data_IF_925935945896
#
_entry.id   IF_925935945896
#
_cell.length_a   1.000
_cell.length_b   1.000
_cell.length_c   1.000
_cell.angle_alpha   90.00
_cell.angle_beta   90.00
_cell.angle_gamma   90.00
#
_symmetry.space_group_name_H-M   'P 1'
#
loop_
_entity.id
_entity.type
_entity.pdbx_description
1 polymer ?
#
# COMPACT_ATOMS: atom_id res chain seq x y z
N UNK A 1 3.36 -2.72 -13.42
CA UNK A 1 3.24 -3.24 -12.22
C UNK A 1 2.71 -2.16 -11.41
N UNK A 2 1.43 -2.39 -10.90
CA UNK A 2 0.94 -1.99 -9.70
C UNK A 2 1.25 -1.95 -8.27
N UNK A 3 0.99 -1.01 -7.54
CA UNK A 3 1.59 -1.63 -6.34
C UNK A 3 0.55 -1.98 -5.09
N UNK A 4 0.86 -3.11 -4.50
CA UNK A 4 0.37 -4.45 -4.33
C UNK A 4 -0.04 -4.06 -2.97
N UNK A 5 -0.86 -4.48 -1.44
CA UNK A 5 -0.97 -4.57 -0.80
C UNK A 5 -1.94 -6.19 -0.34
N UNK A 6 -0.90 -7.04 0.77
CA UNK A 6 -1.39 -7.76 0.85
C UNK A 6 -1.99 -8.21 2.26
N UNK A 7 -3.36 -8.37 1.93
CA UNK A 7 -4.45 -8.53 3.38
C UNK A 7 -4.39 -9.31 3.54
N UNK A 8 -3.65 -9.84 4.95
CA UNK A 8 -3.51 -10.48 6.45
C UNK A 8 -4.64 -10.70 7.70
N UNK A 9 -4.71 -11.46 8.10
CA UNK A 9 -5.55 -11.66 9.20
C UNK A 9 -5.77 -13.44 10.09
N UNK A 10 -6.18 -13.72 10.79
CA UNK A 10 -6.44 -14.78 11.94
C UNK A 10 -7.83 -15.07 10.98
N UNK A 11 -8.24 -16.35 10.79
CA UNK A 11 -10.35 -16.42 10.73
C UNK A 11 -10.72 -15.90 11.71
N UNK A 12 -11.97 -15.76 10.50
CA UNK A 12 -13.09 -14.89 11.17
C UNK A 12 -13.01 -13.45 11.94
N UNK A 13 -11.68 -12.96 11.29
CA UNK A 13 -11.20 -11.20 12.03
C UNK A 13 -12.25 -10.18 10.81
N UNK A 14 -13.17 -10.79 10.23
CA UNK A 14 -13.59 -9.82 8.91
C UNK A 14 -13.04 -9.32 7.88
N UNK A 15 -11.58 -10.48 7.57
CA UNK A 15 -10.66 -10.42 6.52
C UNK A 15 -11.81 -9.87 5.18
N UNK A 16 -12.10 -11.12 4.45
CA UNK A 16 -13.15 -11.26 3.42
C UNK A 16 -14.31 -10.56 3.15
N UNK A 17 -14.80 -10.46 4.72
CA UNK A 17 -15.64 -9.22 4.42
C UNK A 17 -15.17 -7.87 4.03
N UNK A 18 -14.05 -7.43 4.26
CA UNK A 18 -12.97 -6.54 4.06
C UNK A 18 -12.75 -6.63 2.54
N UNK A 19 -12.22 -7.52 2.30
CA UNK A 19 -11.86 -7.46 0.55
C UNK A 19 -13.03 -7.97 -0.46
N UNK A 20 -14.08 -8.39 0.08
CA UNK A 20 -15.18 -7.85 -1.06
C UNK A 20 -15.87 -7.04 -1.24
N UNK A 21 -15.81 -6.21 0.32
CA UNK A 21 -16.32 -4.50 0.37
C UNK A 21 -15.46 -3.71 -0.39
N UNK A 22 -13.89 -4.22 -0.55
CA UNK A 22 -13.13 -3.55 -1.36
C UNK A 22 -13.39 -3.93 -2.96
N UNK A 23 -13.54 -4.99 -3.35
CA UNK A 23 -13.90 -5.56 -4.73
C UNK A 23 -15.23 -5.16 -5.02
N UNK A 24 -16.28 -4.77 -4.16
CA UNK A 24 -17.50 -4.68 -5.31
C UNK A 24 -17.60 -2.71 -5.40
N UNK A 25 -16.28 -2.35 -4.92
CA UNK A 25 -16.20 -0.77 -5.58
C UNK A 25 -15.14 -1.33 -7.29
N UNK A 26 -15.22 -2.15 -7.39
CA UNK A 26 -14.51 -2.08 -8.91
C UNK A 26 -15.27 -1.75 -10.02
N UNK A 27 -13.87 -0.69 -10.65
CA UNK A 27 -14.57 -0.70 -11.80
C UNK A 27 -14.16 -0.90 -12.82
N UNK A 28 -15.69 -1.16 -13.92
CA UNK A 28 -15.63 -1.93 -14.81
C UNK A 28 -14.05 -2.29 -16.06
N UNK A 29 -13.47 -3.42 -15.98
CA UNK A 29 -12.29 -3.81 -15.93
C UNK A 29 -12.07 -3.59 -17.76
N UNK A 30 -13.22 -2.90 -18.61
CA UNK A 30 -13.25 -2.51 -19.86
C UNK A 30 -12.17 -1.11 -19.91
N UNK A 31 -12.20 0.00 -18.72
CA UNK A 31 -11.48 0.94 -18.79
C UNK A 31 -10.15 0.82 -18.57
N UNK A 32 -9.44 -0.12 -17.47
CA UNK A 32 -7.72 -0.50 -17.56
C UNK A 32 -7.31 -1.31 -18.40
N UNK A 33 -6.70 -1.62 -19.58
CA UNK A 33 -6.28 -1.95 -20.68
C UNK A 33 -5.06 -2.79 -20.39
N UNK A 34 -4.64 -2.98 -18.83
CA UNK A 34 -3.69 -3.63 -18.61
C UNK A 34 -3.64 -4.83 -16.88
N UNK A 35 -5.28 -4.95 -16.52
CA UNK A 35 -5.54 -5.54 -15.59
C UNK A 35 -5.83 -7.42 -16.10
N UNK A 36 -5.11 -7.99 -15.24
CA UNK A 36 -5.63 -9.49 -15.51
C UNK A 36 -6.36 -9.63 -14.11
N UNK A 37 -7.56 -9.84 -14.66
CA UNK A 37 -8.14 -10.39 -12.93
C UNK A 37 -7.69 -11.78 -12.61
N UNK A 38 -6.97 -11.72 -11.88
CA UNK A 38 -6.56 -12.90 -10.87
C UNK A 38 -7.48 -12.98 -9.63
N UNK A 39 -7.80 -14.36 -9.79
CA UNK A 39 -8.41 -14.70 -8.32
C UNK A 39 -7.57 -14.07 -7.13
N UNK A 40 -8.59 -13.81 -6.22
CA UNK A 40 -7.95 -13.02 -4.82
C UNK A 40 -7.38 -11.73 -4.79
N UNK A 41 -7.20 -11.08 -6.26
CA UNK A 41 -6.54 -9.68 -6.25
C UNK A 41 -7.56 -9.22 -6.68
N UNK A 42 -8.15 -8.06 -5.82
CA UNK A 42 -9.25 -6.79 -6.15
C UNK A 42 -8.17 -5.26 -6.53
N UNK A 43 -8.95 -4.80 -7.82
CA UNK A 43 -8.21 -3.25 -8.62
C UNK A 43 -9.35 -2.77 -7.94
N UNK A 44 -8.77 -1.33 -7.00
CA UNK A 44 -9.35 -0.33 -6.66
C UNK A 44 -9.12 0.44 -6.94
N UNK A 45 -10.01 1.69 -7.60
CA UNK A 45 -9.91 2.83 -7.66
C UNK A 45 -9.30 4.22 -6.65
N UNK A 46 -8.28 5.02 -6.53
CA UNK A 46 -8.00 6.07 -5.54
C UNK A 46 -8.77 7.08 -6.06
N UNK A 47 -9.94 7.55 -5.19
CA UNK A 47 -10.97 8.65 -4.79
C UNK A 47 -10.12 10.17 -4.79
N UNK A 48 -9.62 10.50 -5.71
CA UNK A 48 -8.87 11.88 -5.86
C UNK A 48 -9.85 13.02 -6.16
N UNK A 49 -10.11 13.72 -5.58
CA UNK A 49 -11.38 14.99 -5.83
C UNK A 49 -10.17 15.94 -6.75
N UNK A 50 -9.49 16.17 -6.77
CA UNK A 50 -8.30 17.00 -7.55
C UNK A 50 -8.65 16.32 -9.29
N UNK A 51 -8.55 15.37 -9.34
CA UNK A 51 -9.19 14.69 -10.70
C UNK A 51 -10.13 15.07 -10.97
N UNK A 52 -11.25 15.49 -10.57
CA UNK A 52 -12.05 15.65 -10.59
C UNK A 52 -12.39 17.12 -11.00
N UNK A 53 -12.04 18.44 -10.79
CA UNK A 53 -11.44 19.92 -10.53
C UNK A 53 -10.86 19.69 -11.59
N UNK A 54 -9.70 19.22 -11.86
CA UNK A 54 -8.72 19.37 -13.52
C UNK A 54 -9.88 18.72 -14.52
N UNK A 55 -10.83 17.47 -14.44
CA UNK A 55 -12.09 17.40 -15.82
C UNK A 55 -12.83 18.71 -15.43
N UNK A 56 -13.62 19.46 -14.70
CA UNK A 56 -14.94 20.21 -14.98
C UNK A 56 -13.39 21.73 -15.74
N UNK A 57 -12.30 21.67 -15.54
CA UNK A 57 -12.13 22.67 -16.43
C UNK A 57 -11.66 22.12 -18.13
N UNK A 58 -11.39 20.82 -18.01
CA UNK A 58 -10.07 20.65 -19.15
C UNK A 58 -11.66 19.66 -20.09
N UNK A 59 -12.66 19.50 -19.76
CA UNK A 59 -14.09 18.87 -19.78
C UNK A 59 -13.55 17.34 -21.01
N UNK A 60 -12.75 16.56 -20.11
CA UNK A 60 -12.12 15.72 -21.21
C UNK A 60 -12.98 14.58 -21.72
N UNK A 61 -12.53 13.44 -22.54
CA UNK A 61 -13.44 12.43 -22.72
C UNK A 61 -13.50 11.52 -22.11
N UNK A 62 -12.24 10.84 -21.22
CA UNK A 62 -12.01 10.19 -20.27
C UNK A 62 -11.90 11.46 -19.10
N UNK A 63 -11.98 9.99 -17.95
CA UNK A 63 -11.66 10.35 -16.43
C UNK A 63 -10.54 9.40 -16.35
N UNK A 64 -9.79 9.32 -16.02
CA UNK A 64 -8.92 7.71 -15.43
C UNK A 64 -8.05 8.28 -14.22
N UNK A 65 -8.72 7.51 -12.63
CA UNK A 65 -8.15 7.56 -11.60
C UNK A 65 -7.23 6.53 -12.01
N UNK A 66 -6.07 6.55 -10.56
CA UNK A 66 -5.03 5.37 -10.30
C UNK A 66 -5.56 4.59 -9.20
N UNK A 67 -4.75 3.46 -8.96
CA UNK A 67 -5.23 2.25 -8.66
C UNK A 67 -4.56 2.15 -7.65
N UNK A 68 -5.17 1.08 -6.61
CA UNK A 68 -4.26 0.38 -5.72
C UNK A 68 -4.82 -1.32 -6.13
N UNK A 69 -3.90 -2.23 -5.81
CA UNK A 69 -4.47 -3.28 -5.90
C UNK A 69 -3.94 -4.25 -4.47
N UNK A 70 -5.14 -4.95 -3.80
CA UNK A 70 -5.13 -5.33 -3.24
C UNK A 70 -5.64 -7.27 -3.28
N UNK A 71 -4.75 -7.99 -1.87
CA UNK A 71 -4.25 -9.21 -2.34
C UNK A 71 -5.04 -9.79 -1.26
N UNK A 72 -6.34 -10.59 -1.38
CA UNK A 72 -6.23 -11.39 -0.21
C UNK A 72 -5.58 -12.91 -0.33
N UNK A 73 -5.13 -12.70 1.17
CA UNK A 73 -3.60 -13.24 1.46
C UNK A 73 -4.84 -14.31 2.45
N UNK A 74 -5.19 -15.91 1.75
CA UNK A 74 -5.83 -17.14 3.03
C UNK A 74 -5.77 -17.08 4.10
N UNK A 75 -6.17 -17.27 5.30
CA UNK A 75 -5.70 -16.86 6.57
C UNK A 75 -4.78 -18.10 6.67
N UNK A 76 -3.86 -17.28 7.82
CA UNK A 76 -2.78 -18.07 8.46
C UNK A 76 -3.59 -18.88 9.53
N UNK A 77 -2.97 -20.41 9.90
CA UNK A 77 -2.89 -21.23 10.96
C UNK A 77 -2.05 -21.29 11.23
N UNK A 78 -1.76 -21.37 12.94
CA UNK A 78 -0.65 -21.54 13.56
C UNK A 78 -0.04 -22.73 13.08
N UNK A 79 1.50 -22.53 13.48
CA UNK A 79 2.62 -23.66 12.81
C UNK A 79 2.79 -23.30 11.08
N UNK A 80 2.19 -22.64 10.58
CA UNK A 80 2.41 -22.43 8.91
C UNK A 80 4.41 -22.33 8.24
N UNK A 81 4.83 -21.68 9.43
CA UNK A 81 6.25 -21.74 8.78
C UNK A 81 6.90 -23.28 9.47
N UNK A 82 6.23 -24.10 9.85
CA UNK A 82 6.46 -26.01 10.06
C UNK A 82 5.55 -26.39 9.50
N UNK A 83 4.76 -25.75 8.24
CA UNK A 83 4.06 -26.63 8.15
C UNK A 83 4.47 -27.18 6.41
N UNK A 84 3.54 -28.26 6.27
CA UNK A 84 3.79 -28.80 4.58
C UNK A 84 2.18 -28.13 3.83
N UNK A 85 2.12 -27.50 2.75
CA UNK A 85 1.33 -27.26 2.04
C UNK A 85 1.02 -25.57 1.91
N UNK A 86 -0.15 -25.23 3.34
CA UNK A 86 -0.74 -24.18 2.88
C UNK A 86 -0.29 -22.34 3.49
N UNK A 87 0.49 -23.19 4.53
CA UNK A 87 1.10 -22.24 5.43
C UNK A 87 2.61 -21.78 4.29
N UNK A 88 3.24 -22.37 3.72
CA UNK A 88 4.11 -22.69 2.95
C UNK A 88 3.41 -21.07 1.61
N UNK A 89 2.57 -21.51 1.25
CA UNK A 89 1.81 -20.70 0.31
C UNK A 89 1.19 -19.06 0.30
N UNK A 90 0.64 -19.45 1.94
CA UNK A 90 0.43 -18.01 2.79
C UNK A 90 2.00 -17.04 2.50
N UNK A 91 2.76 -17.69 3.26
CA UNK A 91 4.44 -16.85 3.11
C UNK A 91 5.14 -16.47 1.44
N UNK A 92 4.72 -17.33 0.70
CA UNK A 92 4.71 -16.98 -0.53
C UNK A 92 4.17 -15.43 -1.07
N UNK A 93 3.03 -15.59 -0.99
CA UNK A 93 1.41 -14.54 -1.44
C UNK A 93 2.00 -13.35 -0.97
N UNK A 94 2.45 -13.59 0.50
CA UNK A 94 3.08 -12.11 1.38
C UNK A 94 4.74 -11.42 0.55
N UNK A 95 5.34 -12.70 0.18
CA UNK A 95 6.69 -12.30 -0.49
C UNK A 95 5.97 -11.18 -1.51
N UNK A 96 5.18 -11.64 -2.43
CA UNK A 96 4.56 -10.80 -3.60
C UNK A 96 4.60 -9.29 -3.48
N UNK A 97 3.92 -8.87 -2.00
CA UNK A 97 3.30 -8.33 -1.79
C UNK A 97 4.21 -7.23 -1.63
N UNK A 98 3.93 -5.60 -1.84
CA UNK A 98 4.88 -4.45 -1.53
C UNK A 98 4.81 -4.12 0.29
N UNK A 99 3.66 -4.26 0.53
CA UNK A 99 2.84 -3.77 1.85
C UNK A 99 2.16 -5.17 2.85
N UNK A 100 1.90 -5.00 3.73
CA UNK A 100 1.27 -5.67 4.48
C UNK A 100 -0.32 -5.32 5.14
N UNK A 101 -1.74 -5.34 4.89
CA UNK A 101 -2.77 -4.84 5.64
C UNK A 101 -3.18 -5.78 6.54
N UNK A 102 -2.51 -5.69 7.37
CA UNK A 102 -3.26 -6.73 9.01
C UNK A 102 -4.56 -6.37 9.25
N UNK A 103 -5.44 -7.03 9.27
CA UNK A 103 -7.21 -6.79 9.75
C UNK A 103 -6.78 -7.54 11.24
N UNK A 104 -7.34 -6.90 12.11
CA UNK A 104 -7.70 -8.03 13.63
C UNK A 104 -8.80 -7.62 13.97
N UNK A 105 -9.30 -8.26 14.37
CA UNK A 105 -10.73 -8.15 15.50
C UNK A 105 -10.74 -7.26 16.32
N UNK A 106 -11.81 -6.54 16.73
CA UNK A 106 -11.33 -5.48 17.62
C UNK A 106 -13.16 -5.74 17.92
N UNK A 107 -13.72 -6.82 18.21
CA UNK A 107 -15.50 -6.43 18.33
C UNK A 107 -15.55 -7.83 19.22
N UNK A 108 -16.75 -7.72 19.66
CA UNK A 108 -16.91 -9.04 20.73
C UNK A 108 -18.38 -9.51 20.01
N UNK A 109 -18.53 -10.91 19.52
CA UNK A 109 -19.69 -11.20 19.24
C UNK A 109 -19.62 -12.94 19.53
N UNK A 110 -21.00 -12.80 19.68
CA UNK A 110 -20.68 -14.56 20.25
C UNK A 110 -21.21 -15.19 19.52
N UNK A 111 -21.78 -15.28 18.37
CA UNK A 111 -22.13 -15.62 17.34
C UNK A 111 -21.08 -16.23 16.44
N UNK A 112 -19.81 -15.05 16.48
CA UNK A 112 -18.35 -15.61 15.43
C UNK A 112 -17.50 -16.19 16.50
N UNK A 113 -17.18 -17.26 16.16
CA UNK A 113 -16.01 -18.22 17.04
C UNK A 113 -14.62 -17.43 16.61
N UNK A 114 -13.96 -17.20 17.91
CA UNK A 114 -12.80 -16.77 17.63
C UNK A 114 -11.50 -18.46 17.74
N UNK A 115 -10.72 -18.12 16.93
CA UNK A 115 -9.95 -19.01 17.31
C UNK A 115 -9.33 -19.39 18.51
N UNK A 116 -8.74 -18.66 18.92
CA UNK A 116 -8.49 -18.36 20.49
C UNK A 116 -10.08 -18.74 21.89
N UNK A 117 -10.72 -18.83 21.13
CA UNK A 117 -11.99 -18.66 21.66
C UNK A 117 -12.16 -17.78 22.59
N UNK A 118 -11.22 -16.90 22.92
CA UNK A 118 -11.65 -15.22 23.03
C UNK A 118 -10.78 -14.28 22.15
N UNK A 119 -11.46 -12.73 22.37
CA UNK A 119 -10.65 -11.94 21.45
C UNK A 119 -9.51 -11.07 22.26
N UNK A 120 -8.51 -11.13 21.95
CA UNK A 120 -7.28 -10.62 22.31
C UNK A 120 -6.66 -10.00 21.05
N UNK A 121 -6.59 -9.08 20.32
CA UNK A 121 -5.88 -7.98 19.38
C UNK A 121 -4.72 -8.16 19.07
N UNK A 122 -3.88 -8.68 20.97
CA UNK A 122 -2.26 -8.00 20.88
C UNK A 122 -1.50 -9.92 20.44
N UNK A 123 -2.25 -10.83 20.86
CA UNK A 123 -2.08 -12.21 20.66
C UNK A 123 -2.17 -12.48 19.05
N UNK A 124 -3.68 -12.23 18.75
CA UNK A 124 -3.69 -12.24 17.33
C UNK A 124 -2.73 -11.89 16.29
N UNK A 125 -2.02 -10.57 16.44
CA UNK A 125 -1.08 -9.83 15.82
C UNK A 125 0.22 -10.48 15.94
N UNK A 126 0.69 -10.85 17.43
CA UNK A 126 1.54 -11.31 17.76
C UNK A 126 1.97 -12.98 17.16
N UNK A 127 0.94 -13.58 16.66
CA UNK A 127 0.89 -14.85 16.39
C UNK A 127 1.18 -15.04 14.75
N UNK A 128 0.76 -13.75 14.27
CA UNK A 128 1.09 -13.26 12.56
C UNK A 128 2.57 -12.90 12.30
N UNK A 129 2.89 -12.12 13.44
CA UNK A 129 4.24 -11.56 13.08
C UNK A 129 5.04 -12.66 13.78
N UNK A 130 5.15 -13.68 14.73
CA UNK A 130 5.89 -14.53 15.26
C UNK A 130 6.32 -15.80 13.51
N UNK A 131 5.03 -15.95 13.05
CA UNK A 131 5.32 -16.71 11.80
C UNK A 131 6.38 -16.34 10.78
N UNK A 132 5.72 -14.29 10.52
CA UNK A 132 7.01 -14.32 9.57
C UNK A 132 8.07 -13.79 9.94
N UNK A 133 9.00 -14.04 11.54
CA UNK A 133 10.12 -13.70 11.72
C UNK A 133 10.36 -15.65 11.88
N UNK A 134 9.77 -16.52 12.05
CA UNK A 134 10.40 -18.30 11.79
C UNK A 134 10.61 -18.34 10.44
N UNK A 135 9.66 -17.95 9.35
CA UNK A 135 10.05 -17.95 7.81
C UNK A 135 11.33 -16.90 7.44
N UNK A 136 11.70 -15.56 8.42
CA UNK A 136 12.76 -14.88 7.69
C UNK A 136 14.15 -15.45 8.42
N UNK A 137 14.07 -15.85 9.59
CA UNK A 137 15.15 -16.82 10.30
C UNK A 137 15.50 -17.98 10.04
N UNK A 138 14.72 -18.30 9.29
CA UNK A 138 15.18 -19.76 8.43
C UNK A 138 16.10 -19.17 7.39
N UNK A 139 15.52 -18.11 7.06
CA UNK A 139 16.06 -17.93 5.24
C UNK A 139 17.35 -16.82 6.16
N UNK A 140 17.58 -16.35 6.63
CA UNK A 140 18.87 -15.95 7.67
C UNK A 140 20.01 -16.95 7.69
N UNK A 141 19.26 -17.57 8.68
CA UNK A 141 20.96 -18.60 9.08
C UNK A 141 21.07 -19.28 7.72
N UNK A 142 20.52 -19.75 6.68
CA UNK A 142 20.93 -20.14 5.72
C UNK A 142 21.75 -19.18 5.12
N UNK A 143 21.61 -17.58 4.72
CA UNK A 143 22.60 -16.94 3.78
C UNK A 143 24.05 -16.59 4.64
N UNK A 144 23.59 -16.60 6.44
CA UNK A 144 24.58 -16.93 7.57
C UNK A 144 25.16 -17.84 7.27
N UNK A 145 24.93 -18.55 6.91
CA UNK A 145 26.04 -20.14 6.70
C UNK A 145 26.75 -20.13 5.43
N UNK A 146 26.18 -19.27 4.47
CA UNK A 146 27.11 -19.36 3.47
C UNK A 146 27.68 -17.67 3.08
N UNK A 147 27.35 -16.91 4.23
CA UNK A 147 28.48 -15.94 4.43
C UNK A 147 29.54 -16.09 5.05
N UNK A 148 29.18 -16.81 6.20
CA UNK A 148 30.59 -17.62 6.48
C UNK A 148 31.80 -18.45 5.58
N UNK A 149 31.15 -18.96 4.87
CA UNK A 149 31.69 -19.86 3.99
C UNK A 149 32.70 -19.04 2.70
N UNK A 150 31.70 -18.03 2.38
CA UNK A 150 32.20 -16.94 1.81
C UNK A 150 34.11 -16.43 2.06
N UNK A 151 33.59 -15.77 3.67
CA UNK A 151 34.88 -15.20 3.85
C UNK A 151 35.68 -15.80 4.75
N UNK A 152 35.84 -17.22 4.66
CA UNK A 152 36.86 -18.40 4.64
C UNK A 152 37.55 -18.33 3.70
N UNK A 153 36.81 -17.86 2.68
CA UNK A 153 37.40 -18.44 1.32
C UNK A 153 38.33 -17.13 1.09
N UNK A 154 37.90 -16.16 1.81
CA UNK A 154 39.02 -15.00 1.33
C UNK A 154 38.72 -14.09 0.09
N UNK A 155 36.76 -14.35 0.18
CA UNK A 155 36.67 -13.09 -0.60
C UNK A 155 35.91 -12.00 0.11
N UNK A 156 36.81 -10.68 0.11
CA UNK A 156 36.56 -9.24 0.54
C UNK A 156 34.77 -9.27 0.39
N UNK A 157 34.35 -9.51 -0.70
CA UNK A 157 32.58 -9.20 -0.90
C UNK A 157 31.94 -9.87 -0.22
N UNK A 158 31.95 -10.66 1.27
CA UNK A 158 31.19 -11.17 1.97
C UNK A 158 31.24 -10.99 3.16
N UNK A 159 31.79 -9.86 3.76
CA UNK A 159 32.22 -9.50 4.71
C UNK A 159 30.72 -8.38 5.29
N UNK A 160 30.34 -7.44 4.21
CA UNK A 160 29.71 -6.56 4.49
C UNK A 160 27.67 -7.12 4.47
N UNK A 161 27.80 -8.15 3.39
CA UNK A 161 26.27 -9.49 3.88
C UNK A 161 26.97 -10.02 5.30
N UNK A 162 28.25 -10.20 5.76
CA UNK A 162 28.45 -10.77 7.17
C UNK A 162 27.62 -9.88 8.32
N UNK A 163 28.10 -9.02 8.02
CA UNK A 163 28.15 -7.45 9.27
C UNK A 163 26.38 -7.73 9.56
N UNK A 164 25.73 -7.22 8.19
CA UNK A 164 24.58 -7.22 8.20
C UNK A 164 23.83 -8.32 8.50
N UNK A 165 23.78 -9.29 8.54
CA UNK A 165 23.76 -10.44 9.20
C UNK A 165 23.56 -10.81 10.16
N UNK A 166 24.69 -10.37 10.92
CA UNK A 166 25.35 -10.62 12.12
C UNK A 166 24.27 -9.42 13.00
N UNK A 167 23.96 -8.10 12.31
CA UNK A 167 23.30 -7.51 12.89
C UNK A 167 21.53 -7.43 12.85
N UNK A 168 21.09 -8.43 12.22
CA UNK A 168 19.47 -8.34 11.84
C UNK A 168 19.13 -9.87 12.88
N UNK A 169 20.65 -10.81 12.56
CA UNK A 169 19.75 -12.39 13.36
C UNK A 169 19.71 -12.19 14.89
N UNK A 170 19.88 -11.28 15.79
CA UNK A 170 19.89 -11.28 17.08
C UNK A 170 18.05 -11.02 17.08
N UNK A 171 17.36 -10.14 16.17
CA UNK A 171 16.77 -9.35 16.03
C UNK A 171 15.31 -10.34 15.95
N UNK A 172 15.71 -11.41 14.61
CA UNK A 172 15.21 -12.53 14.50
C UNK A 172 14.75 -13.60 15.63
N UNK A 173 15.70 -13.56 16.46
CA UNK A 173 15.95 -14.55 17.46
C UNK A 173 15.01 -13.86 18.51
N UNK A 174 15.16 -12.72 18.83
CA UNK A 174 14.22 -12.19 19.93
C UNK A 174 13.00 -12.14 19.42
N UNK A 175 12.21 -12.61 18.47
CA UNK A 175 11.03 -12.73 17.83
C UNK A 175 10.74 -11.63 17.24
N UNK A 176 11.52 -10.87 17.04
CA UNK A 176 11.44 -9.01 16.73
C UNK A 176 11.20 -8.59 14.98
N UNK A 177 10.17 -7.92 14.55
CA UNK A 177 10.22 -7.59 13.59
C UNK A 177 11.33 -6.71 13.25
N UNK A 178 11.69 -6.84 11.60
CA UNK A 178 12.86 -6.17 10.87
C UNK A 178 12.33 -4.38 10.75
N UNK A 179 10.85 -4.34 10.33
CA UNK A 179 10.88 -3.01 10.31
C UNK A 179 10.73 -2.19 11.02
N UNK A 180 11.04 -2.33 12.44
CA UNK A 180 11.19 -1.63 13.69
C UNK A 180 12.72 -0.93 13.59
N UNK A 181 13.47 -1.85 12.93
CA UNK A 181 14.69 -1.10 12.77
C UNK A 181 15.38 -0.15 11.93
N UNK A 182 16.10 0.62 12.15
CA UNK A 182 16.78 1.45 11.10
C UNK A 182 17.72 0.72 10.16
N UNK A 183 17.65 0.41 9.07
CA UNK A 183 18.55 0.54 8.00
C UNK A 183 19.23 1.30 7.22
N UNK A 184 20.77 1.70 7.12
CA UNK A 184 21.20 2.82 5.61
C UNK A 184 21.03 1.88 4.36
N UNK A 185 21.24 3.12 3.89
CA UNK A 185 21.13 2.84 1.36
C UNK A 185 21.74 1.50 1.81
N UNK A 186 22.80 1.04 1.86
CA UNK A 186 23.68 0.06 1.38
C UNK A 186 22.94 -1.43 2.01
N UNK A 187 22.80 -1.03 3.10
CA UNK A 187 22.35 -2.36 3.95
C UNK A 187 20.24 -2.51 3.21
N UNK A 188 19.80 -1.44 2.90
CA UNK A 188 18.40 -1.49 2.36
C UNK A 188 18.61 -2.22 1.30
N UNK A 189 19.87 -1.46 0.24
CA UNK A 189 20.20 -2.52 -1.08
C UNK A 189 20.25 -4.12 -1.02
N UNK A 190 21.24 -4.62 0.08
CA UNK A 190 21.18 -5.91 0.50
C UNK A 190 20.32 -6.66 0.74
N UNK A 191 19.06 -5.66 1.52
CA UNK A 191 18.14 -6.23 2.30
C UNK A 191 17.02 -6.49 0.87
N UNK A 192 17.01 -6.01 0.27
CA UNK A 192 15.90 -6.34 -0.85
C UNK A 192 16.44 -7.65 -1.79
N UNK A 193 17.32 -7.86 -1.96
CA UNK A 193 17.89 -9.39 -2.64
C UNK A 193 17.06 -10.54 -1.59
N UNK A 194 17.07 -10.31 -0.06
CA UNK A 194 16.50 -11.56 0.46
C UNK A 194 14.90 -11.75 0.67
N UNK A 195 13.94 -10.46 0.36
CA UNK A 195 12.60 -10.91 0.50
C UNK A 195 12.16 -11.36 1.83
N UNK A 196 12.78 -10.67 2.62
CA UNK A 196 12.41 -10.94 3.91
C UNK A 196 10.68 -10.46 4.30
N UNK A 197 10.20 -11.18 5.39
CA UNK A 197 8.77 -10.56 5.32
C UNK A 197 8.67 -9.55 6.40
N UNK A 198 9.33 -9.46 7.28
CA UNK A 198 9.72 -8.77 8.51
C UNK A 198 10.06 -7.08 8.27
N UNK A 199 10.29 -7.22 7.37
CA UNK A 199 10.64 -5.86 6.51
C UNK A 199 9.95 -5.41 6.47
N UNK A 200 8.60 -5.57 5.59
CA UNK A 200 7.85 -5.01 4.87
C UNK A 200 6.76 -4.20 5.68
N UNK A 201 7.01 -3.09 5.36
CA UNK A 201 5.77 -2.04 6.03
C UNK A 201 3.98 -2.37 6.38
N UNK A 202 3.53 -1.85 7.51
CA UNK A 202 2.15 -2.67 7.88
C UNK A 202 1.30 -1.65 8.15
N UNK A 203 0.50 -1.98 7.59
CA UNK A 203 -1.13 -0.92 7.85
C UNK A 203 -1.57 -2.04 9.04
N UNK A 204 -1.84 -1.44 10.58
CA UNK A 204 -3.35 -2.63 11.22
C UNK A 204 -4.93 -1.94 10.58
N UNK A 205 -5.81 -3.14 10.39
CA UNK A 205 -7.17 -2.53 10.26
C UNK A 205 -7.75 -2.89 11.27
N UNK A 206 -8.01 -2.42 12.17
CA UNK A 206 -9.27 -2.63 13.54
C UNK A 206 -10.45 -2.66 12.85
N UNK A 207 -10.71 -3.74 12.68
CA UNK A 207 -12.24 -4.25 12.32
C UNK A 207 -12.93 -4.57 13.62
N UNK A 208 -14.20 -3.06 13.68
CA UNK A 208 -14.75 -2.80 14.62
C UNK A 208 -16.47 -3.39 14.76
N UNK A 209 -17.17 -2.83 15.40
CA UNK A 209 -18.29 -3.41 15.53
C UNK A 209 -19.05 -1.69 15.13
N UNK A 210 -19.85 -1.38 14.46
CA UNK A 210 -20.79 0.26 14.34
C UNK A 210 -20.63 0.67 15.70
N UNK A 211 -20.86 0.57 16.60
CA UNK A 211 -20.49 1.39 17.95
C UNK A 211 -19.21 1.11 18.61
N UNK A 212 -17.91 0.67 18.02
CA UNK A 212 -16.73 0.60 18.73
C UNK A 212 -15.70 1.21 17.79
N UNK A 213 -16.04 2.20 17.57
CA UNK A 213 -15.72 3.56 17.49
C UNK A 213 -14.38 4.04 18.34
N UNK A 214 -14.91 4.65 19.53
CA UNK A 214 -15.12 5.27 20.49
C UNK A 214 -15.54 4.20 21.67
N UNK A 215 -14.07 4.53 22.84
CA UNK A 215 -14.86 3.60 23.94
C UNK A 215 -14.62 2.08 23.94
N UNK A 216 -13.81 1.90 22.87
CA UNK A 216 -13.29 0.54 22.42
C UNK A 216 -11.79 0.06 23.30
N UNK A 217 -11.93 -0.82 24.44
CA UNK A 217 -10.51 -1.39 24.80
C UNK A 217 -9.62 -1.91 23.62
N UNK A 218 -10.17 -2.90 22.76
CA UNK A 218 -9.57 -3.15 21.63
C UNK A 218 -8.82 -2.49 20.71
N UNK A 219 -9.55 -1.50 20.30
CA UNK A 219 -9.20 -0.64 19.40
C UNK A 219 -7.71 0.27 20.21
N UNK A 220 -8.30 0.57 21.47
CA UNK A 220 -6.75 1.59 22.07
C UNK A 220 -5.99 0.38 22.33
N UNK A 221 -6.11 -0.73 22.39
CA UNK A 221 -4.64 -1.57 22.92
C UNK A 221 -3.54 -1.99 21.22
N UNK A 222 -4.78 -2.03 20.29
CA UNK A 222 -4.49 -1.77 18.79
C UNK A 222 -3.54 -0.55 18.53
N UNK A 223 -4.26 0.38 18.73
CA UNK A 223 -3.16 1.65 18.16
C UNK A 223 -1.87 2.04 19.35
N UNK A 224 -2.06 1.45 20.73
CA UNK A 224 -0.73 1.86 21.33
C UNK A 224 0.02 0.38 20.85
N UNK A 225 -0.17 -0.69 20.69
CA UNK A 225 0.75 -1.16 19.96
C UNK A 225 1.30 -1.12 18.55
N UNK A 226 0.21 -0.22 17.89
CA UNK A 226 1.37 0.36 16.21
C UNK A 226 1.88 1.34 16.45
N UNK A 227 1.50 2.25 17.34
CA UNK A 227 2.10 3.66 18.09
C UNK A 227 3.89 3.32 18.49
N UNK A 228 3.89 2.19 19.12
CA UNK A 228 5.27 1.50 19.69
C UNK A 228 5.77 0.89 18.40
N UNK A 229 5.51 0.82 17.04
CA UNK A 229 6.28 0.11 15.41
C UNK A 229 6.09 1.09 14.40
N UNK A 230 5.92 2.62 14.83
CA UNK A 230 5.73 3.29 13.97
C UNK A 230 4.73 3.66 13.15
N UNK A 231 3.70 2.14 13.28
CA UNK A 231 2.55 1.94 12.07
C UNK A 231 1.44 2.52 12.19
N UNK A 232 0.37 2.65 10.91
CA UNK A 232 -0.71 3.30 11.22
C UNK A 232 -1.87 2.40 11.42
N UNK A 233 -2.74 3.04 11.71
CA UNK A 233 -4.14 2.04 12.05
C UNK A 233 -5.08 2.58 11.50
N UNK A 234 -6.06 1.53 11.03
CA UNK A 234 -7.28 2.09 10.64
C UNK A 234 -8.46 1.53 10.69
N UNK A 235 -9.25 2.44 11.38
CA UNK A 235 -10.48 1.16 12.19
C UNK A 235 -11.73 1.57 10.90
N UNK A 236 -12.66 0.22 10.87
CA UNK A 236 -13.09 -0.04 9.96
C UNK A 236 -14.16 -1.04 10.65
N UNK A 237 -15.56 -0.82 10.28
CA UNK A 237 -16.51 -1.92 10.51
C UNK A 237 -16.48 -2.46 8.89
N UNK A 238 -16.34 -3.45 9.05
CA UNK A 238 -16.04 -4.40 7.54
C UNK A 238 -17.43 -4.64 7.15
N UNK A 239 -18.53 -4.64 8.08
CA UNK A 239 -19.77 -5.08 7.87
C UNK A 239 -20.41 -3.88 7.08
N UNK A 240 -20.46 -2.72 7.72
CA UNK A 240 -20.66 -1.01 7.77
C UNK A 240 -19.90 -0.90 6.03
N UNK A 241 -19.37 -0.94 5.69
CA UNK A 241 -18.31 -0.82 4.31
C UNK A 241 -19.23 -2.13 3.44
N UNK A 242 -19.43 -3.13 3.69
CA UNK A 242 -19.64 -4.05 2.96
C UNK A 242 -21.07 -3.15 2.24
N UNK A 243 -21.91 -2.95 2.92
CA UNK A 243 -23.49 -2.18 3.05
C UNK A 243 -23.19 -0.46 1.76
N UNK A 244 -22.38 -0.28 2.89
CA UNK A 244 -22.13 1.29 1.94
C UNK A 244 -21.64 0.98 0.41
N UNK A 245 -20.51 -0.08 0.56
CA UNK A 245 -20.23 -0.31 -1.07
C UNK A 245 -21.51 -0.60 -2.30
N UNK A 246 -22.46 -1.42 -2.06
CA UNK A 246 -23.50 -1.96 -2.52
C UNK A 246 -24.06 -1.08 -3.10
N UNK A 247 -24.44 0.06 -2.37
CA UNK A 247 -25.36 1.69 -2.71
C UNK A 247 -24.83 2.14 -3.71
N UNK A 248 -25.83 3.09 -4.26
CA UNK A 248 -25.42 3.88 -5.43
C UNK A 248 -24.41 5.54 -4.84
N UNK A 249 -23.81 5.68 -5.83
CA UNK A 249 -23.01 6.95 -5.41
C UNK A 249 -23.63 8.11 -4.93
N UNK A 250 -24.83 8.49 -4.72
CA UNK A 250 -26.22 9.49 -4.56
C UNK A 250 -26.37 8.94 -2.95
N UNK A 251 -26.65 7.97 -3.06
CA UNK A 251 -27.25 7.74 -1.32
C UNK A 251 -25.60 7.20 -0.49
N UNK A 252 -24.55 6.46 -1.07
CA UNK A 252 -23.29 6.75 0.00
C UNK A 252 -23.03 7.87 0.56
N UNK A 253 -23.11 8.70 -0.40
CA UNK A 253 -22.79 10.25 0.20
C UNK A 253 -23.81 10.83 1.18
N UNK A 254 -25.33 10.68 1.33
CA UNK A 254 -25.84 10.81 2.38
C UNK A 254 -25.87 10.07 3.30
N UNK A 255 -25.88 8.50 2.70
CA UNK A 255 -25.60 7.68 4.48
C UNK A 255 -24.32 8.20 4.99
N UNK A 256 -23.42 8.71 4.45
CA UNK A 256 -21.65 9.04 4.99
C UNK A 256 -22.27 10.50 6.05
N UNK A 257 -22.99 11.22 5.57
CA UNK A 257 -23.20 12.50 5.81
C UNK A 257 -24.22 12.51 7.42
N UNK A 258 -25.20 11.21 7.32
CA UNK A 258 -25.72 10.84 8.58
C UNK A 258 -25.42 10.23 9.44
N UNK A 259 -24.00 9.30 9.35
CA UNK A 259 -23.46 9.08 9.88
C UNK A 259 -22.07 10.11 10.67
N UNK A 260 -22.03 11.04 10.27
CA UNK A 260 -20.98 11.94 10.68
C UNK A 260 -19.78 11.69 9.72
N UNK A 261 -20.00 10.88 9.03
CA UNK A 261 -18.42 10.53 8.63
C UNK A 261 -18.69 11.45 6.80
N UNK A 262 -16.95 11.92 6.58
CA UNK A 262 -16.74 12.95 5.32
C UNK A 262 -16.77 11.37 4.18
N UNK A 263 -16.03 10.81 4.70
CA UNK A 263 -15.21 9.62 3.32
C UNK A 263 -15.90 7.93 4.22
N UNK A 264 -15.58 7.46 3.54
CA UNK A 264 -15.42 5.46 4.03
C UNK A 264 -14.27 5.36 4.41
N UNK A 265 -14.60 4.01 5.06
CA UNK A 265 -13.87 3.53 5.86
C UNK A 265 -12.34 2.95 4.75
N UNK A 266 -13.17 2.26 3.77
CA UNK A 266 -12.30 2.17 2.56
C UNK A 266 -11.37 3.02 1.95
N UNK A 267 -12.33 4.21 2.02
CA UNK A 267 -11.07 5.42 1.32
C UNK A 267 -10.40 5.40 2.39
N UNK A 268 -10.54 5.64 3.46
CA UNK A 268 -9.51 6.43 4.45
C UNK A 268 -8.36 4.84 4.47
N UNK A 269 -8.65 3.47 4.06
CA UNK A 269 -7.75 2.35 4.05
C UNK A 269 -6.91 2.62 2.71
N UNK A 270 -7.55 2.81 1.68
CA UNK A 270 -6.92 2.91 0.67
C UNK A 270 -5.75 4.08 0.64
N UNK A 271 -6.29 5.37 0.92
CA UNK A 271 -5.38 6.51 1.34
C UNK A 271 -4.00 6.01 2.32
N UNK A 272 -4.21 5.14 3.34
CA UNK A 272 -3.37 4.96 4.61
C UNK A 272 -2.37 3.67 3.80
N UNK A 273 -2.83 2.82 2.67
CA UNK A 273 -1.78 2.35 2.29
C UNK A 273 -1.36 2.76 1.02
N UNK A 274 -1.50 3.96 0.38
CA UNK A 274 -0.81 4.71 -0.07
C UNK A 274 0.49 5.46 0.38
N UNK A 275 -0.07 6.19 1.32
CA UNK A 275 1.06 6.80 2.09
C UNK A 275 2.04 5.63 2.58
N UNK A 276 1.68 4.40 3.09
CA UNK A 276 2.21 3.62 3.46
C UNK A 276 3.49 3.62 2.94
N UNK A 277 2.93 3.02 1.46
CA UNK A 277 3.85 2.64 0.56
C UNK A 277 5.02 4.14 -0.44
N UNK A 278 4.79 4.78 0.67
CA UNK A 278 5.43 6.51 -0.38
C UNK A 278 5.26 6.38 -1.57
N UNK A 279 3.76 6.55 -1.65
CA UNK A 279 3.03 6.57 -3.15
C UNK A 279 2.60 8.17 -2.86
N UNK A 280 2.73 9.06 -4.47
CA UNK A 280 2.08 10.14 -4.71
C UNK A 280 1.77 10.30 -6.34
N UNK A 281 0.71 11.00 -6.51
CA UNK A 281 -0.42 11.71 -7.53
C UNK A 281 0.52 12.61 -8.45
N UNK A 282 1.25 12.26 -9.71
CA UNK A 282 0.86 13.75 -10.50
C UNK A 282 -0.46 13.42 -11.39
N UNK A 283 -0.65 14.29 -12.56
CA UNK A 283 -2.12 14.62 -13.07
C UNK A 283 -1.31 14.91 -14.58
N UNK A 284 -1.60 13.98 -15.68
CA UNK A 284 -1.61 14.56 -17.04
C UNK A 284 -3.21 15.02 -17.43
N UNK A 285 -3.19 16.44 -17.66
CA UNK A 285 -4.78 16.94 -18.27
C UNK A 285 -4.56 17.11 -19.93
N UNK A 286 -5.94 16.68 -20.38
CA UNK A 286 -5.96 17.01 -21.84
C UNK A 286 -7.14 16.69 -22.39
N UNK A 287 -7.73 17.10 -23.76
CA UNK A 287 -9.08 17.14 -23.84
C UNK A 287 -9.62 15.64 -24.36
N UNK A 288 -8.31 14.57 -24.28
CA UNK A 288 -8.72 13.17 -24.46
C UNK A 288 -9.08 12.68 -23.14
N UNK A 289 -8.30 12.86 -22.52
CA UNK A 289 -7.98 12.20 -21.01
C UNK A 289 -7.78 13.43 -20.18
N UNK A 290 -7.98 13.27 -18.75
CA UNK A 290 -7.36 13.71 -17.50
C UNK A 290 -7.54 12.30 -16.86
N UNK A 291 -6.06 12.12 -16.43
CA UNK A 291 -5.33 10.83 -15.62
C UNK A 291 -4.68 11.21 -14.71
N UNK A 292 -5.09 10.56 -13.59
CA UNK A 292 -4.06 10.37 -12.18
C UNK A 292 -2.79 9.48 -12.11
N UNK A 293 -1.51 9.52 -11.94
CA UNK A 293 -0.62 8.15 -12.17
C UNK A 293 0.13 8.28 -11.15
N UNK A 294 0.53 7.31 -10.70
CA UNK A 294 1.14 7.00 -9.34
C UNK A 294 2.76 6.80 -9.44
N UNK A 295 3.69 7.57 -8.80
CA UNK A 295 5.02 7.64 -7.94
C UNK A 295 5.20 7.28 -7.18
N UNK A 296 6.79 7.40 -6.68
CA UNK A 296 7.11 7.22 -5.48
C UNK A 296 7.68 8.69 -5.10
N UNK A 297 7.32 8.48 -4.08
CA UNK A 297 8.01 10.08 -3.60
C UNK A 297 9.28 10.01 -3.60
N UNK A 298 9.76 11.31 -4.33
CA UNK A 298 11.46 11.41 -4.84
C UNK A 298 12.10 10.98 -6.31
N UNK A 299 10.23 10.58 -6.84
CA UNK A 299 10.63 10.39 -8.30
C UNK A 299 11.26 11.12 -9.37
N UNK A 300 12.36 11.47 -10.15
CA UNK A 300 12.62 12.38 -10.95
C UNK A 300 11.49 12.53 -12.29
N UNK A 301 11.59 13.64 -12.76
CA UNK A 301 10.68 13.83 -14.14
C UNK A 301 10.88 12.38 -14.89
N UNK A 302 12.22 12.47 -15.51
CA UNK A 302 12.34 10.88 -16.53
C UNK A 302 11.72 9.74 -15.92
N UNK A 303 11.68 9.15 -14.69
CA UNK A 303 10.76 8.14 -14.26
C UNK A 303 9.36 8.34 -14.19
N UNK A 304 8.97 9.43 -13.62
CA UNK A 304 7.39 9.97 -13.91
C UNK A 304 6.76 9.51 -15.32
N UNK A 305 7.49 10.10 -16.34
CA UNK A 305 7.39 10.16 -17.56
C UNK A 305 7.38 8.57 -18.18
N UNK A 306 8.58 7.37 -18.13
CA UNK A 306 8.47 6.14 -17.43
C UNK A 306 7.20 5.57 -17.29
N UNK A 307 6.64 5.85 -16.35
CA UNK A 307 4.79 5.35 -16.00
C UNK A 307 3.80 5.56 -16.88
N UNK A 308 3.97 6.49 -18.00
CA UNK A 308 3.26 6.59 -19.58
C UNK A 308 3.63 5.30 -19.95
N UNK A 309 4.83 5.38 -20.54
CA UNK A 309 5.20 4.44 -21.15
C UNK A 309 6.78 4.78 -21.32
N UNK A 310 7.79 3.00 -21.94
CA UNK A 310 9.18 3.45 -21.07
C UNK A 310 9.98 4.16 -22.40
N UNK A 311 9.31 4.79 -23.62
CA UNK A 311 9.99 5.58 -24.48
C UNK A 311 10.14 6.78 -24.41
N UNK A 312 9.05 7.37 -23.09
CA UNK A 312 9.29 8.65 -22.50
C UNK A 312 9.99 8.91 -21.74
N UNK A 313 10.77 7.95 -20.70
CA UNK A 313 11.59 7.71 -19.89
C UNK A 313 12.92 7.81 -20.69
N UNK A 314 13.25 7.44 -22.04
CA UNK A 314 14.31 6.96 -22.65
C UNK A 314 14.39 8.26 -23.55
N UNK A 315 13.68 8.53 -23.98
CA UNK A 315 13.64 10.27 -24.90
C UNK A 315 13.00 11.26 -24.33
N UNK A 316 13.20 10.98 -22.81
CA UNK A 316 12.92 12.50 -22.20
C UNK A 316 13.97 13.51 -22.58
N UNK A 317 13.11 14.36 -22.41
CA UNK A 317 13.33 16.44 -22.82
C UNK A 317 14.14 17.17 -21.63
N UNK A 318 12.46 17.38 -21.58
CA UNK A 318 12.32 17.96 -20.67
C UNK A 318 10.40 18.01 -20.07
N UNK A 319 10.16 18.10 -18.93
CA UNK A 319 8.19 18.49 -18.65
C UNK A 319 7.88 19.80 -18.35
N UNK A 320 7.17 20.20 -19.21
CA UNK A 320 6.21 21.39 -18.93
C UNK A 320 5.60 20.75 -17.57
N UNK A 321 5.20 21.12 -16.44
CA UNK A 321 5.03 21.36 -14.96
C UNK A 321 4.39 22.77 -14.68
N UNK A 322 2.55 22.31 -14.26
CA UNK A 322 2.22 23.17 -13.00
C UNK A 322 1.45 22.59 -12.35
N UNK A 323 1.63 23.20 -11.06
CA UNK A 323 1.24 22.89 -9.32
C UNK A 323 -0.18 23.03 -9.84
N UNK A 324 -1.05 21.86 -9.15
CA UNK A 324 -2.93 21.63 -9.17
C UNK A 324 -3.19 22.96 -8.85
N UNK A 325 -2.71 24.06 -7.53
CA UNK A 325 -3.41 25.22 -7.17
C UNK A 325 -3.59 25.63 -8.29
N UNK A 326 -2.06 26.30 -8.64
CA UNK A 326 -1.86 27.16 -9.81
C UNK A 326 -2.66 27.05 -11.21
N UNK A 327 -2.84 25.57 -11.28
CA UNK A 327 -3.68 25.28 -12.74
C UNK A 327 -5.05 25.44 -12.14
N UNK A 328 -5.90 25.10 -11.04
CA UNK A 328 -7.22 25.40 -10.66
C UNK A 328 -7.31 27.08 -10.78
N UNK A 329 -6.47 27.76 -9.97
CA UNK A 329 -6.54 29.29 -10.21
C UNK A 329 -6.44 29.86 -11.22
N UNK A 330 -5.68 29.47 -11.92
CA UNK A 330 -6.10 29.88 -13.47
C UNK A 330 -6.24 29.30 -14.48
N UNK A 331 -7.36 28.37 -14.55
CA UNK A 331 -8.21 28.08 -15.57
C UNK A 331 -7.72 27.10 -16.14
N UNK A 332 -6.69 26.13 -16.01
CA UNK A 332 -6.16 25.67 -16.66
C UNK A 332 -4.60 25.91 -17.26
N UNK A 333 -4.18 25.08 -18.33
CA UNK A 333 -2.60 25.22 -18.77
C UNK A 333 -2.57 26.82 -19.57
N UNK A 334 -3.40 27.57 -20.32
CA UNK A 334 -3.32 28.36 -20.87
C UNK A 334 -3.02 29.56 -19.88
N UNK A 335 -4.48 29.86 -19.34
CA UNK A 335 -4.14 31.11 -18.02
C UNK A 335 -2.77 31.06 -17.16
N UNK A 336 -2.56 29.64 -16.66
CA UNK A 336 -1.18 29.07 -16.02
C UNK A 336 0.00 29.86 -16.82
N UNK A 337 -0.06 29.66 -18.48
CA UNK A 337 1.30 29.81 -18.55
C UNK A 337 1.04 31.59 -18.91
N UNK A 338 0.03 32.51 -19.19
CA UNK A 338 -0.32 33.74 -19.18
C UNK A 338 0.37 34.24 -17.85
N UNK A 339 0.15 33.66 -16.77
CA UNK A 339 0.56 33.93 -15.08
C UNK A 339 1.31 33.81 -15.18
N UNK A 340 2.75 33.25 -15.90
CA UNK A 340 4.12 32.64 -15.84
C UNK A 340 4.16 31.60 -14.71
N UNK A 341 3.25 31.00 -14.66
CA UNK A 341 3.37 29.19 -13.52
C UNK A 341 3.49 28.08 -14.28
N UNK A 342 3.90 28.13 -15.38
CA UNK A 342 4.13 27.05 -16.67
C UNK A 342 5.22 27.14 -16.13
N UNK A 343 6.26 25.84 -15.79
CA UNK A 343 7.71 25.93 -15.32
C UNK A 343 8.38 24.95 -16.40
N UNK A 344 9.39 25.11 -16.66
CA UNK A 344 10.13 23.86 -17.88
C UNK A 344 11.73 23.23 -16.90
N UNK A 345 10.64 22.21 -16.67
CA UNK A 345 11.56 21.32 -15.68
C UNK A 345 12.59 20.44 -16.66
N UNK A 346 13.76 19.64 -16.00
CA UNK A 346 14.89 18.98 -16.38
C UNK A 346 14.95 17.71 -15.89
N UNK A 347 15.79 16.74 -16.37
CA UNK A 347 15.97 15.58 -15.72
C UNK A 347 15.61 15.35 -13.89
N UNK A 348 16.72 16.60 -13.69
CA UNK A 348 16.95 16.20 -12.01
C UNK A 348 15.68 16.92 -11.03
N UNK A 349 14.60 17.46 -11.95
CA UNK A 349 13.27 17.58 -11.50
C UNK A 349 13.05 16.85 -10.34
N UNK A 350 12.49 16.42 -9.10
CA UNK A 350 11.79 15.64 -8.38
C UNK A 350 10.17 16.30 -8.30
N UNK A 351 9.46 15.16 -9.13
CA UNK A 351 7.85 15.54 -9.28
C UNK A 351 7.21 15.72 -7.63
N UNK A 352 6.20 16.68 -7.46
CA UNK A 352 5.72 16.62 -6.72
C UNK A 352 4.32 16.55 -6.79
N UNK A 353 3.48 15.94 -5.52
CA UNK A 353 2.30 15.31 -5.38
C UNK A 353 1.12 16.99 -6.20
N UNK A 354 0.60 16.33 -6.66
CA UNK A 354 -0.41 17.17 -7.60
C UNK A 354 -0.04 17.97 -8.81
N UNK A 355 1.59 17.98 -8.78
CA UNK A 355 1.84 18.60 -10.16
C UNK A 355 1.02 17.90 -11.66
N UNK A 356 0.51 18.68 -12.41
CA UNK A 356 0.15 18.55 -13.61
C UNK A 356 1.30 18.51 -14.79
N UNK A 357 1.51 17.63 -15.36
CA UNK A 357 2.69 17.62 -16.51
C UNK A 357 2.50 17.40 -17.66
N UNK A 358 2.98 17.81 -18.61
CA UNK A 358 3.33 17.57 -19.88
C UNK A 358 4.39 17.25 -20.39
N UNK A 359 4.62 16.01 -20.67
CA UNK A 359 6.49 15.04 -21.03
C UNK A 359 6.60 15.50 -22.46
N UNK A 360 7.76 16.30 -22.71
CA UNK A 360 7.92 15.97 -24.22
C UNK A 360 9.48 15.67 -24.06
N UNK A 361 9.05 14.40 -25.11
CA UNK A 361 10.12 13.55 -25.50
C UNK A 361 10.60 13.30 -27.05
N UNK A 362 11.60 12.63 -27.58
CA UNK A 362 11.94 12.15 -28.87
C UNK A 362 12.23 10.41 -28.70
N UNK A 363 11.71 9.93 -29.80
CA UNK A 363 11.69 8.46 -30.26
C UNK A 363 13.27 8.87 -30.71
#
# INVERSE_FOLDING_TARGET
MGFNCGIVGLPNVGKSTLFNALTQAEIESENYPFCTIEPNVGIVPINDTRLDQLAEIVNPKKIIPTTMEFVDIAGLVEGASKGEGLGNQFLTNIRETDAIVHVVRAFENEDIVHVSGKVSPIDDIEIINTELVLADLSIVEKLYQKALKSTKAGQKDGLPLRELIEKILPILEEGQCLRTVSFNDEEKKMLKGFQLLTIKPVLYVANVNESGFENNPHLESIIQFANNEESEVVAICAELESEISALPIEDKKEFLSDIGQTESGLDRLIKAGYKLLGLQTYFTAGEKEVRAWTINIGDRAPKAAGKIHTDFEKGFIRAETIAFKDFIENIGEKGSKEAGKLRSEGKEYVVSDGDVIHFLFSV
#
